data_IF_453653406745
#
_entry.id   IF_453653406745
#
_cell.length_a   1.000
_cell.length_b   1.000
_cell.length_c   1.000
_cell.angle_alpha   90.00
_cell.angle_beta   90.00
_cell.angle_gamma   90.00
#
_symmetry.space_group_name_H-M   'P 1'
#
loop_
_entity.id
_entity.type
_entity.pdbx_description
1 polymer ?
#
# COMPACT_ATOMS: atom_id res chain seq x y z
N UNK A 1 -5.58 -7.98 7.20
CA UNK A 1 -4.30 -6.72 7.73
C UNK A 1 -3.26 -7.12 8.71
N UNK A 2 -4.33 -8.23 9.81
CA UNK A 2 -3.53 -8.72 10.81
C UNK A 2 -2.02 -9.29 10.30
N UNK A 3 -2.38 -10.10 9.89
CA UNK A 3 -0.77 -10.85 8.78
C UNK A 3 -0.11 -9.95 8.68
N UNK A 4 -0.18 -8.68 8.14
CA UNK A 4 0.89 -8.26 7.45
C UNK A 4 1.13 -7.31 8.61
N UNK A 5 0.60 -6.56 9.88
CA UNK A 5 1.07 -6.29 10.50
C UNK A 5 1.55 -6.91 11.36
N UNK A 6 1.35 -7.96 11.12
CA UNK A 6 2.63 -9.26 12.34
C UNK A 6 4.12 -9.43 11.53
N UNK A 7 3.73 -9.72 9.94
CA UNK A 7 4.61 -9.44 8.90
C UNK A 7 5.91 -7.92 9.19
N UNK A 8 5.76 -6.98 9.65
CA UNK A 8 6.00 -6.07 10.07
C UNK A 8 6.53 -5.37 11.31
N UNK A 9 6.17 -6.62 12.59
CA UNK A 9 6.35 -6.79 13.55
C UNK A 9 7.96 -7.20 13.65
N UNK A 10 7.80 -8.11 12.87
CA UNK A 10 9.19 -9.21 12.68
C UNK A 10 9.94 -8.86 11.62
N UNK A 11 9.83 -8.05 10.63
CA UNK A 11 10.39 -7.94 9.19
C UNK A 11 11.07 -6.35 9.15
N UNK A 12 12.13 -6.06 10.09
CA UNK A 12 13.19 -5.43 9.42
C UNK A 12 13.25 -4.44 8.12
N UNK A 13 13.43 -5.57 7.17
CA UNK A 13 13.95 -5.17 6.03
C UNK A 13 12.83 -4.53 5.26
N UNK A 14 11.37 -5.34 5.61
CA UNK A 14 10.04 -5.09 4.45
C UNK A 14 9.66 -3.32 5.52
N UNK A 15 9.52 -3.17 6.80
CA UNK A 15 9.59 -1.78 7.41
C UNK A 15 10.67 -0.41 6.43
N UNK A 16 12.06 -1.26 6.35
CA UNK A 16 12.52 -0.02 5.61
C UNK A 16 11.67 0.11 4.13
N UNK A 17 11.82 -1.05 3.54
CA UNK A 17 10.84 -0.83 1.79
C UNK A 17 9.98 -0.20 2.15
N UNK A 18 8.78 -0.56 2.79
CA UNK A 18 7.51 0.65 3.15
C UNK A 18 7.79 1.80 3.43
N UNK A 19 8.79 2.28 4.67
CA UNK A 19 9.32 3.60 4.57
C UNK A 19 9.51 4.41 3.49
N UNK A 20 10.86 3.63 2.31
CA UNK A 20 11.26 4.21 1.04
C UNK A 20 10.24 4.59 0.11
N UNK A 21 9.29 3.62 0.29
CA UNK A 21 8.21 3.73 -0.68
C UNK A 21 7.20 4.84 -0.66
N UNK A 22 6.75 5.02 0.94
CA UNK A 22 5.99 6.28 1.49
C UNK A 22 6.99 7.74 0.69
N UNK A 23 8.04 8.06 1.03
CA UNK A 23 9.16 8.60 0.73
C UNK A 23 9.29 9.28 -0.37
N UNK A 24 9.38 7.90 -1.65
CA UNK A 24 9.14 8.30 -3.22
C UNK A 24 7.51 8.97 -4.06
N UNK A 25 6.93 8.27 -2.56
CA UNK A 25 5.23 8.49 -3.23
C UNK A 25 4.89 9.95 -2.79
N UNK A 26 5.34 10.60 -1.34
CA UNK A 26 4.99 11.58 -1.03
C UNK A 26 5.95 12.83 -2.12
N UNK A 27 7.25 12.51 -2.67
CA UNK A 27 8.06 13.38 -3.52
C UNK A 27 7.32 13.39 -4.79
N UNK A 28 6.83 12.24 -5.32
CA UNK A 28 5.90 12.26 -6.51
C UNK A 28 4.60 12.93 -6.48
N UNK A 29 3.95 12.80 -5.68
CA UNK A 29 2.42 13.24 -5.34
C UNK A 29 2.90 14.94 -4.80
N UNK A 30 3.58 15.38 -4.24
CA UNK A 30 4.06 16.38 -4.09
C UNK A 30 4.61 17.82 -5.17
N UNK A 31 5.26 16.95 -6.17
CA UNK A 31 5.62 17.74 -7.48
C UNK A 31 4.74 17.95 -8.29
N UNK A 32 3.14 17.05 -7.73
CA UNK A 32 1.77 17.46 -8.66
C UNK A 32 0.86 18.40 -7.97
N UNK A 33 0.87 18.53 -6.55
CA UNK A 33 0.01 19.51 -5.72
C UNK A 33 0.64 18.76 -4.73
N UNK A 34 1.11 19.87 -3.90
CA UNK A 34 1.29 19.72 -2.34
C UNK A 34 0.34 19.63 -1.52
N UNK A 35 -0.49 18.91 -0.11
CA UNK A 35 -0.74 19.00 0.15
C UNK A 35 -1.04 19.34 1.88
N UNK A 36 -1.62 20.57 1.84
CA UNK A 36 -1.28 20.92 3.27
C UNK A 36 -2.49 19.74 4.75
N UNK A 37 -1.04 19.27 5.57
CA UNK A 37 -1.17 18.68 7.16
C UNK A 37 -0.89 17.46 6.02
N UNK A 38 -0.08 16.82 5.25
CA UNK A 38 0.07 16.11 4.94
C UNK A 38 0.96 14.85 5.98
N UNK A 39 0.95 15.40 6.93
CA UNK A 39 2.23 14.68 7.71
C UNK A 39 1.58 13.01 8.47
N UNK A 40 0.35 12.93 7.86
CA UNK A 40 -0.12 11.50 8.05
C UNK A 40 -0.16 10.72 7.04
N UNK A 41 1.26 9.38 7.18
CA UNK A 41 1.34 8.51 6.57
C UNK A 41 0.39 7.80 5.48
N UNK A 42 0.22 7.95 4.29
CA UNK A 42 -0.49 7.29 3.51
C UNK A 42 -0.58 5.51 3.97
N UNK A 43 -1.87 4.79 3.72
CA UNK A 43 -2.09 3.77 4.38
C UNK A 43 -1.70 3.33 5.63
N UNK A 44 -1.00 4.08 6.53
CA UNK A 44 -0.74 4.34 7.87
C UNK A 44 0.68 3.59 8.53
N UNK A 45 1.46 4.03 7.46
CA UNK A 45 3.29 4.21 7.51
C UNK A 45 4.04 3.00 7.25
N UNK A 46 4.72 2.80 7.97
CA UNK A 46 6.00 1.87 7.82
C UNK A 46 6.13 0.71 9.11
N UNK A 47 5.11 1.40 10.12
CA UNK A 47 4.86 1.19 11.58
C UNK A 47 3.59 0.41 12.10
N UNK A 48 2.44 0.47 11.04
CA UNK A 48 0.89 -0.12 11.02
C UNK A 48 0.47 0.08 9.76
N UNK A 49 -0.24 -0.56 8.95
CA UNK A 49 -0.91 -0.99 7.98
C UNK A 49 -2.42 -0.76 8.79
N UNK A 50 -2.66 0.70 7.93
CA UNK A 50 -3.78 0.81 8.43
C UNK A 50 -5.41 0.56 7.63
N UNK A 51 -4.71 0.88 6.50
CA UNK A 51 -5.78 0.51 5.27
C UNK A 51 -5.31 -0.18 4.02
N UNK A 52 -5.93 -1.09 3.59
CA UNK A 52 -5.04 -1.76 2.22
C UNK A 52 -5.43 -1.30 1.18
N UNK A 53 -6.50 -0.70 0.93
CA UNK A 53 -6.93 0.05 -0.20
C UNK A 53 -5.79 1.03 -0.84
N UNK A 54 -5.45 1.78 0.34
CA UNK A 54 -4.85 3.05 -0.02
C UNK A 54 -3.37 2.40 -0.38
N UNK A 55 -2.57 1.30 -0.15
CA UNK A 55 -1.41 0.93 -0.43
C UNK A 55 -1.33 0.40 -1.90
N UNK A 56 -2.61 -0.70 -1.96
CA UNK A 56 -2.94 -1.24 -3.51
C UNK A 56 -2.82 0.48 -4.15
N UNK A 57 -4.06 1.10 -4.21
CA UNK A 57 -3.77 2.81 -4.79
C UNK A 57 -2.36 3.40 -4.74
N UNK A 58 -1.29 3.41 -3.75
CA UNK A 58 -0.12 3.54 -3.16
C UNK A 58 0.21 2.73 -4.67
N UNK A 59 0.38 1.10 -4.98
CA UNK A 59 1.35 0.31 -5.75
C UNK A 59 0.87 1.23 -7.22
N UNK A 60 -0.29 1.58 -7.89
CA UNK A 60 -0.94 0.97 -8.95
C UNK A 60 -0.09 2.07 -9.09
N UNK A 61 -0.17 3.71 -8.14
CA UNK A 61 0.32 4.97 -8.79
C UNK A 61 2.00 4.96 -8.64
N UNK A 62 2.87 4.55 -8.17
CA UNK A 62 4.08 4.61 -7.52
C UNK A 62 4.73 3.46 -7.02
N UNK A 63 4.83 2.47 -7.54
CA UNK A 63 5.46 0.92 -7.37
C UNK A 63 7.07 1.31 -6.86
N UNK A 64 7.59 0.59 -6.32
CA UNK A 64 7.10 -0.43 -5.63
C UNK A 64 6.71 -0.60 -3.85
N UNK A 65 5.43 -0.74 -3.53
CA UNK A 65 4.86 -1.04 -2.23
C UNK A 65 4.66 -2.17 -1.96
N UNK A 66 5.41 -2.55 -0.91
CA UNK A 66 5.31 -4.15 -0.49
C UNK A 66 4.29 -4.72 -0.01
N UNK A 67 3.34 -3.68 0.96
CA UNK A 67 2.16 -3.70 1.43
C UNK A 67 0.64 -3.74 0.36
N UNK A 68 1.24 -3.06 -0.26
CA UNK A 68 0.47 -2.85 -1.94
C UNK A 68 0.37 -3.98 -2.56
N UNK A 69 2.09 -4.53 -3.37
CA UNK A 69 1.82 -5.61 -3.88
C UNK A 69 0.94 -6.79 -3.60
N UNK A 70 0.95 -7.35 -2.17
CA UNK A 70 0.79 -8.22 -1.47
C UNK A 70 -0.86 -8.13 -1.12
N UNK A 71 -1.39 -7.23 -0.96
CA UNK A 71 -2.79 -6.75 -1.42
C UNK A 71 -3.45 -6.92 -2.39
N UNK A 72 -3.08 -6.39 -3.45
CA UNK A 72 -3.09 -6.25 -5.07
C UNK A 72 -2.76 -7.89 -5.31
N UNK A 73 -1.93 -8.55 -4.89
CA UNK A 73 -1.71 -9.97 -5.41
C UNK A 73 -3.20 -11.13 -5.00
N UNK A 74 -3.22 -10.99 -3.40
CA UNK A 74 -4.28 -11.51 -2.87
C UNK A 74 -5.49 -10.95 -3.23
N UNK A 75 -6.03 -10.16 -3.55
CA UNK A 75 -7.41 -9.42 -4.24
C UNK A 75 -7.48 -9.73 -5.46
N UNK A 76 -6.21 -9.94 -6.67
CA UNK A 76 -6.36 -10.38 -7.50
C UNK A 76 -6.91 -8.91 -8.50
N UNK A 77 -7.23 -8.64 -9.58
CA UNK A 77 -7.49 -7.75 -10.81
C UNK A 77 -8.85 -8.17 -10.73
N UNK A 78 -10.14 -6.98 -10.84
CA UNK A 78 -11.18 -7.82 -11.54
C UNK A 78 -11.05 -7.79 -13.05
N UNK A 79 -11.64 -8.99 -13.33
CA UNK A 79 -11.80 -9.36 -14.70
C UNK A 79 -13.46 -9.08 -15.51
N UNK A 80 -13.43 -8.31 -15.59
CA UNK A 80 -15.30 -7.08 -15.85
C UNK A 80 -15.35 -8.38 -16.94
N UNK A 81 -14.71 -9.77 -17.38
CA UNK A 81 -15.68 -10.80 -18.42
C UNK A 81 -16.10 -12.03 -17.30
N UNK A 82 -15.47 -11.87 -16.19
CA UNK A 82 -15.61 -12.78 -15.62
C UNK A 82 -17.24 -12.18 -13.77
N UNK A 83 -17.40 -13.28 -13.29
CA UNK A 83 -18.56 -13.01 -12.69
C UNK A 83 -17.72 -12.31 -11.31
N UNK A 84 -18.16 -11.19 -10.69
CA UNK A 84 -17.68 -10.22 -9.27
C UNK A 84 -17.79 -10.96 -8.27
N UNK A 85 -18.26 -12.57 -7.80
CA UNK A 85 -18.06 -13.24 -6.91
C UNK A 85 -17.52 -14.50 -7.86
N UNK A 86 -16.98 -15.17 -7.35
CA UNK A 86 -16.34 -16.91 -7.81
C UNK A 86 -18.05 -17.79 -7.38
N UNK A 87 -18.00 -18.84 -7.61
CA UNK A 87 -18.73 -19.90 -6.91
C UNK A 87 -18.31 -19.99 -5.83
N UNK A 88 -19.30 -20.10 -4.75
CA UNK A 88 -18.95 -21.03 -3.42
C UNK A 88 -18.62 -22.12 -3.08
#
# INVERSE_FOLDING_TARGET
MARLNDDLAHDDPRRTRIAEAIHRYRIRRDARAAIEDSGAPPGGGADRIKCLHAHVAHELACPPNPAGATALAAAGWPDCRTSCVGPA
#
